data_IF_161092998690
#
_entry.id   IF_161092998690
#
_cell.length_a   1.000
_cell.length_b   1.000
_cell.length_c   1.000
_cell.angle_alpha   90.00
_cell.angle_beta   90.00
_cell.angle_gamma   90.00
#
_symmetry.space_group_name_H-M   'P 1'
#
loop_
_entity.id
_entity.type
_entity.pdbx_description
1 polymer ?
#
# COMPACT_ATOMS: atom_id res chain seq x y z
N UNK A 1 46.70 26.32 8.75
CA UNK A 1 46.32 24.38 8.88
C UNK A 1 48.00 24.27 9.00
N UNK A 2 47.94 23.49 10.43
CA UNK A 2 49.30 22.60 10.86
C UNK A 2 49.31 21.40 9.71
N UNK A 3 50.66 20.63 10.01
CA UNK A 3 50.51 19.26 8.66
C UNK A 3 49.93 17.55 9.83
N UNK A 4 49.27 18.32 10.65
CA UNK A 4 48.99 17.49 11.99
C UNK A 4 47.43 17.21 11.34
N UNK A 5 46.81 18.90 11.12
CA UNK A 5 45.68 18.94 10.82
C UNK A 5 45.28 18.38 9.11
N UNK A 6 46.60 18.53 8.37
CA UNK A 6 46.10 17.93 7.17
C UNK A 6 46.01 16.77 7.00
N UNK A 7 46.71 15.74 7.98
CA UNK A 7 47.13 14.81 8.34
C UNK A 7 46.16 13.89 8.20
N UNK A 8 45.38 14.46 9.33
CA UNK A 8 43.63 13.98 10.21
C UNK A 8 42.94 14.17 8.99
N UNK A 9 42.51 15.46 8.18
CA UNK A 9 41.67 15.13 7.02
C UNK A 9 41.58 14.43 6.36
N UNK A 10 43.01 14.22 5.95
CA UNK A 10 43.15 13.27 5.04
C UNK A 10 42.87 11.70 5.73
N UNK A 11 43.11 11.35 6.91
CA UNK A 11 42.88 9.92 7.33
C UNK A 11 41.36 10.02 7.35
N UNK A 12 40.45 10.87 8.06
CA UNK A 12 38.91 11.20 7.81
C UNK A 12 38.58 10.97 7.28
N UNK A 13 38.87 11.46 5.25
CA UNK A 13 38.45 10.99 4.12
C UNK A 13 38.66 9.45 3.93
N UNK A 14 39.99 8.92 4.05
CA UNK A 14 40.00 7.69 3.98
C UNK A 14 38.88 6.94 4.36
N UNK A 15 38.95 7.15 5.88
CA UNK A 15 38.32 6.22 6.58
C UNK A 15 37.03 6.07 6.43
N UNK A 16 36.35 7.37 5.70
CA UNK A 16 34.59 7.37 5.05
C UNK A 16 34.44 6.98 4.26
N UNK A 17 35.28 6.83 2.98
CA UNK A 17 35.23 5.62 1.81
C UNK A 17 35.44 4.39 2.20
N UNK A 18 36.51 3.95 3.26
CA UNK A 18 36.13 2.51 3.38
C UNK A 18 34.89 2.37 3.96
N UNK A 19 34.74 3.19 4.94
CA UNK A 19 33.14 2.85 5.30
C UNK A 19 32.11 2.93 4.32
N UNK A 20 31.75 3.76 3.37
CA UNK A 20 31.24 3.80 2.76
C UNK A 20 31.06 2.32 1.81
N UNK A 21 32.01 1.97 1.19
CA UNK A 21 32.43 0.85 0.62
C UNK A 21 31.83 -0.47 1.28
N UNK A 22 32.57 -0.54 2.71
CA UNK A 22 31.79 -1.97 3.51
C UNK A 22 30.49 -1.67 3.50
N UNK A 23 29.51 -0.70 4.05
CA UNK A 23 28.12 -0.80 4.08
C UNK A 23 27.81 -0.89 2.85
N UNK A 24 28.16 -0.42 1.27
CA UNK A 24 27.83 -1.06 0.59
C UNK A 24 27.61 -2.56 0.18
N UNK A 25 28.97 -2.94 0.68
CA UNK A 25 29.18 -4.66 0.33
C UNK A 25 28.11 -5.32 1.64
N UNK A 26 27.78 -4.80 2.30
CA UNK A 26 27.26 -5.55 3.70
C UNK A 26 25.75 -4.80 2.95
N UNK A 27 25.22 -4.16 2.23
CA UNK A 27 23.63 -4.15 2.07
C UNK A 27 23.45 -4.91 0.79
N UNK A 28 24.51 -5.44 -0.24
CA UNK A 28 24.81 -6.03 -1.07
C UNK A 28 24.49 -7.43 -1.00
N UNK A 29 25.44 -7.71 0.04
CA UNK A 29 24.82 -8.79 0.69
C UNK A 29 23.52 -9.24 1.16
N UNK A 30 23.24 -8.42 2.07
CA UNK A 30 21.61 -8.62 2.77
C UNK A 30 20.45 -8.50 1.56
N UNK A 31 20.74 -7.33 0.36
CA UNK A 31 19.74 -8.10 -0.71
C UNK A 31 19.87 -9.33 -0.91
N UNK A 32 21.11 -10.20 -1.51
CA UNK A 32 21.17 -11.17 -2.46
C UNK A 32 20.67 -12.07 -1.46
N UNK A 33 20.89 -12.06 0.37
CA UNK A 33 20.41 -13.07 0.69
C UNK A 33 18.42 -13.05 1.24
N UNK A 34 18.34 -11.86 1.39
CA UNK A 34 16.88 -11.93 1.09
C UNK A 34 16.30 -12.47 -0.11
N UNK A 35 16.28 -11.75 -1.39
CA UNK A 35 16.54 -12.57 -2.87
C UNK A 35 16.51 -14.04 -2.69
N UNK A 36 17.07 -14.55 -2.14
CA UNK A 36 17.15 -16.08 -2.24
C UNK A 36 16.30 -16.65 -1.03
N UNK A 37 16.12 -15.97 0.13
CA UNK A 37 15.32 -16.63 0.91
C UNK A 37 13.34 -16.23 0.34
N UNK A 38 13.33 -15.12 0.09
CA UNK A 38 12.11 -15.01 -0.76
C UNK A 38 12.13 -15.92 -2.19
N UNK A 39 12.96 -15.83 -2.96
CA UNK A 39 12.83 -17.14 -3.57
C UNK A 39 12.74 -18.73 -3.38
N UNK A 40 13.03 -18.92 -2.17
CA UNK A 40 12.85 -19.81 -1.71
C UNK A 40 11.51 -20.27 -1.12
N UNK A 41 11.05 -18.95 -0.23
CA UNK A 41 9.19 -19.29 0.27
C UNK A 41 8.40 -19.03 -0.94
N UNK A 42 9.06 -18.55 -2.36
CA UNK A 42 8.24 -18.87 -3.79
C UNK A 42 7.93 -20.47 -4.09
N UNK A 43 9.36 -20.99 -4.04
CA UNK A 43 9.39 -22.59 -4.31
C UNK A 43 8.81 -23.79 -3.19
N UNK A 44 8.49 -22.97 -1.72
CA UNK A 44 7.76 -23.64 -1.02
C UNK A 44 5.90 -23.56 -1.28
N UNK A 45 6.10 -22.50 -1.64
CA UNK A 45 4.79 -21.86 -1.81
C UNK A 45 4.15 -22.72 -3.51
N UNK A 46 4.89 -22.98 -4.20
CA UNK A 46 4.71 -24.02 -5.50
C UNK A 46 4.36 -25.30 -4.98
N UNK A 47 5.63 -25.73 -4.13
CA UNK A 47 5.63 -27.28 -3.85
C UNK A 47 4.33 -27.76 -3.19
N UNK A 48 3.37 -26.38 -2.61
CA UNK A 48 2.42 -26.58 -1.62
C UNK A 48 0.97 -26.82 -3.14
N UNK A 49 0.93 -25.50 -3.38
CA UNK A 49 0.50 -25.81 -4.18
C UNK A 49 0.32 -26.65 -5.48
N UNK A 50 1.47 -27.15 -5.80
CA UNK A 50 1.56 -28.32 -6.81
C UNK A 50 0.90 -29.73 -6.07
N UNK A 51 1.32 -30.19 -4.75
CA UNK A 51 0.57 -30.76 -4.25
C UNK A 51 -0.87 -31.03 -3.61
N UNK A 52 -1.53 -29.84 -3.82
CA UNK A 52 -2.78 -29.68 -3.52
C UNK A 52 -3.76 -29.86 -4.35
N UNK A 53 -3.04 -29.64 -5.76
CA UNK A 53 -3.39 -29.64 -7.30
C UNK A 53 -3.15 -31.29 -7.91
N UNK A 54 -2.60 -32.19 -6.87
CA UNK A 54 -2.32 -33.36 -7.35
C UNK A 54 -3.61 -34.49 -7.02
N UNK A 55 -5.37 -33.90 -6.97
CA UNK A 55 -6.07 -34.96 -6.85
C UNK A 55 -6.96 -34.43 -6.25
N UNK A 56 -8.44 -34.03 -6.38
CA UNK A 56 -9.46 -33.84 -5.35
C UNK A 56 -9.71 -34.35 -4.16
N UNK A 57 -9.18 -35.54 -3.59
CA UNK A 57 -9.41 -36.04 -1.98
C UNK A 57 -8.04 -34.87 -1.49
N UNK A 58 -7.45 -34.07 -2.27
CA UNK A 58 -6.10 -33.83 -1.18
C UNK A 58 -6.30 -32.32 -1.07
N UNK A 59 -7.43 -31.53 -1.91
CA UNK A 59 -7.82 -30.78 -1.93
C UNK A 59 -8.36 -30.11 -0.93
N UNK A 60 -8.95 -31.12 -0.34
CA UNK A 60 -9.86 -31.25 0.83
C UNK A 60 -9.54 -31.29 2.04
N UNK A 61 -8.01 -31.62 3.00
CA UNK A 61 -7.27 -31.73 3.17
C UNK A 61 -6.12 -30.67 3.13
N UNK A 62 -6.19 -29.15 2.10
CA UNK A 62 -5.04 -28.39 2.18
C UNK A 62 -4.58 -27.72 3.41
N UNK A 63 -5.76 -27.39 4.01
CA UNK A 63 -5.38 -26.50 5.49
C UNK A 63 -4.43 -27.52 6.51
N UNK A 64 -5.03 -28.70 6.49
CA UNK A 64 -4.42 -29.84 7.39
C UNK A 64 -3.40 -29.91 7.31
N UNK A 65 -3.38 -30.65 5.84
CA UNK A 65 -1.69 -30.22 5.61
C UNK A 65 -0.91 -29.72 5.74
N UNK A 66 -0.92 -28.04 5.59
CA UNK A 66 -0.16 -26.92 5.87
C UNK A 66 0.02 -26.74 7.56
N UNK A 67 -1.16 -26.99 8.38
CA UNK A 67 -0.89 -26.89 9.84
C UNK A 67 0.36 -28.27 10.52
N UNK A 68 0.11 -29.65 9.42
CA UNK A 68 0.76 -30.72 10.36
C UNK A 68 2.30 -30.09 9.22
N UNK A 69 2.21 -29.60 8.39
CA UNK A 69 3.89 -29.43 7.82
C UNK A 69 4.70 -28.58 8.40
N UNK A 70 3.27 -27.50 8.83
CA UNK A 70 4.15 -26.27 9.60
C UNK A 70 4.61 -26.92 11.04
N UNK A 71 3.99 -28.01 11.62
CA UNK A 71 4.67 -28.16 12.76
C UNK A 71 5.91 -28.92 12.65
N UNK A 72 5.79 -29.91 11.18
CA UNK A 72 7.01 -30.88 11.37
C UNK A 72 8.63 -29.65 10.87
N UNK A 73 8.23 -28.83 9.94
CA UNK A 73 9.29 -27.98 9.54
C UNK A 73 9.59 -27.03 10.80
N UNK A 74 9.01 -26.59 11.50
CA UNK A 74 9.07 -25.88 12.63
C UNK A 74 9.94 -26.59 13.32
N UNK A 75 10.11 -27.70 13.83
CA UNK A 75 10.43 -28.61 14.63
C UNK A 75 11.85 -28.98 13.74
N UNK A 76 12.09 -28.91 12.82
CA UNK A 76 13.30 -29.22 11.90
C UNK A 76 13.74 -28.24 12.11
N UNK A 77 13.55 -26.93 11.44
CA UNK A 77 14.86 -25.76 10.95
C UNK A 77 14.12 -24.92 12.07
N UNK A 78 13.09 -24.53 13.05
CA UNK A 78 13.07 -23.13 14.09
C UNK A 78 12.10 -22.37 13.48
N UNK A 79 12.09 -21.62 13.75
CA UNK A 79 11.49 -20.14 13.63
C UNK A 79 11.05 -19.67 12.31
N UNK A 80 9.89 -19.95 11.77
CA UNK A 80 9.91 -19.24 10.32
C UNK A 80 8.84 -20.43 9.53
N UNK A 81 9.03 -20.80 10.17
CA UNK A 81 7.81 -22.47 9.29
C UNK A 81 6.84 -22.42 9.69
N UNK A 82 6.15 -21.79 10.51
CA UNK A 82 4.94 -21.86 11.18
C UNK A 82 3.20 -22.08 9.87
N UNK A 83 2.35 -22.78 10.73
CA UNK A 83 1.68 -22.70 9.13
C UNK A 83 1.01 -21.28 8.45
N UNK A 84 1.03 -20.12 9.54
CA UNK A 84 0.73 -19.01 8.91
C UNK A 84 1.37 -18.17 7.69
N UNK A 85 2.73 -18.75 8.00
CA UNK A 85 3.83 -17.98 7.01
C UNK A 85 3.85 -19.24 5.68
N UNK A 86 3.52 -20.78 6.12
CA UNK A 86 3.68 -21.66 4.86
C UNK A 86 2.04 -21.44 4.23
N UNK A 87 1.28 -20.78 4.89
CA UNK A 87 -0.26 -20.01 3.97
C UNK A 87 0.43 -18.91 3.07
N UNK A 88 1.02 -18.07 3.67
CA UNK A 88 1.64 -16.88 2.71
C UNK A 88 2.63 -17.21 1.89
N UNK A 89 3.05 -18.06 1.96
CA UNK A 89 4.02 -18.98 0.90
C UNK A 89 3.26 -19.41 0.20
N UNK A 90 1.97 -20.39 0.14
CA UNK A 90 1.27 -20.70 -0.78
C UNK A 90 0.47 -19.64 -1.33
N UNK A 91 -0.19 -18.58 -1.02
CA UNK A 91 -0.69 -17.31 -1.71
C UNK A 91 0.34 -16.20 -2.47
N UNK A 92 1.66 -16.24 -2.16
CA UNK A 92 2.89 -15.80 -2.45
C UNK A 92 3.03 -16.66 -4.04
N UNK A 93 3.27 -17.62 -4.17
CA UNK A 93 3.22 -18.67 -5.43
C UNK A 93 1.97 -18.21 -6.43
N UNK A 94 0.68 -18.01 -5.53
CA UNK A 94 -0.26 -18.15 -6.68
C UNK A 94 -0.39 -16.40 -7.10
N UNK A 95 -0.25 -15.40 -6.45
CA UNK A 95 -0.09 -14.09 -6.69
C UNK A 95 1.14 -13.50 -7.63
N UNK A 96 2.08 -14.47 -7.48
CA UNK A 96 3.64 -14.63 -8.99
C UNK A 96 3.54 -15.95 -8.93
N UNK A 97 2.63 -16.32 -10.68
CA UNK A 97 2.98 -17.56 -10.67
C UNK A 97 4.18 -17.48 -11.68
N UNK A 98 3.99 -19.23 -12.03
CA UNK A 98 5.74 -19.24 -12.79
C UNK A 98 5.81 -18.52 -14.26
N UNK A 99 5.00 -18.38 -14.68
CA UNK A 99 4.53 -17.92 -16.32
C UNK A 99 4.93 -16.32 -16.18
N UNK A 100 4.82 -15.68 -14.95
CA UNK A 100 4.87 -14.11 -14.74
C UNK A 100 6.41 -14.23 -14.20
N UNK A 101 7.00 -15.03 -13.95
CA UNK A 101 8.70 -14.92 -13.46
C UNK A 101 9.22 -15.43 -14.65
N UNK A 102 9.10 -16.24 -14.97
CA UNK A 102 9.70 -16.10 -16.84
C UNK A 102 9.60 -15.07 -17.67
N UNK A 103 8.41 -14.25 -17.34
CA UNK A 103 8.55 -13.10 -18.49
C UNK A 103 9.40 -12.01 -17.92
N UNK A 104 9.34 -11.94 -16.88
CA UNK A 104 10.02 -10.97 -15.79
C UNK A 104 11.58 -10.78 -15.92
N UNK A 105 12.05 -12.56 -15.92
CA UNK A 105 13.72 -12.60 -16.11
C UNK A 105 13.98 -12.61 -18.24
N UNK A 106 12.70 -12.80 -18.66
CA UNK A 106 13.02 -12.99 -20.21
C UNK A 106 13.21 -11.09 -20.34
N UNK A 107 12.24 -10.00 -19.60
CA UNK A 107 12.43 -8.60 -20.07
C UNK A 107 13.41 -8.44 -19.51
N UNK A 108 14.66 -8.77 -18.52
CA UNK A 108 15.49 -8.55 -17.69
C UNK A 108 16.77 -8.60 -18.99
N UNK A 109 16.36 -9.76 -19.49
CA UNK A 109 17.25 -10.49 -20.25
C UNK A 109 17.55 -9.59 -21.73
N UNK A 110 16.74 -8.85 -21.81
CA UNK A 110 16.27 -7.61 -23.11
C UNK A 110 17.22 -6.56 -23.24
N UNK A 111 17.73 -6.46 -21.75
CA UNK A 111 18.07 -5.01 -22.19
C UNK A 111 19.41 -5.41 -23.09
N UNK A 112 19.80 -3.65 -23.50
CA UNK A 112 20.98 -4.09 -24.36
C UNK A 112 22.50 -4.47 -23.63
N UNK A 113 23.04 -5.31 -23.54
CA UNK A 113 24.39 -6.31 -23.90
C UNK A 113 24.85 -5.79 -25.14
N UNK A 114 26.04 -5.15 -25.03
CA UNK A 114 26.66 -4.92 -26.62
C UNK A 114 27.23 -6.38 -26.24
N UNK A 115 26.98 -6.72 -27.60
CA UNK A 115 27.18 -8.22 -28.32
C UNK A 115 28.61 -8.76 -28.56
N UNK A 116 29.03 -9.77 -28.67
CA UNK A 116 29.73 -10.37 -29.16
C UNK A 116 29.03 -11.63 -29.43
N UNK A 117 28.83 -12.08 -30.82
CA UNK A 117 28.25 -12.65 -32.09
C UNK A 117 28.32 -14.43 -32.10
N UNK A 118 27.24 -14.99 -32.59
CA UNK A 118 26.67 -16.01 -32.00
C UNK A 118 26.90 -17.81 -32.16
N UNK A 119 26.78 -18.87 -31.41
CA UNK A 119 26.31 -20.13 -31.97
C UNK A 119 25.19 -20.09 -31.63
N UNK A 120 24.23 -20.72 -32.33
CA UNK A 120 22.87 -20.86 -31.99
C UNK A 120 23.23 -22.45 -31.51
N UNK A 121 22.78 -22.86 -30.89
CA UNK A 121 21.88 -24.36 -30.34
C UNK A 121 21.57 -24.22 -28.84
N UNK A 122 20.29 -24.74 -28.91
CA UNK A 122 19.37 -25.29 -27.53
C UNK A 122 18.78 -24.12 -26.59
N UNK A 123 17.83 -23.59 -27.32
CA UNK A 123 16.45 -23.03 -26.48
C UNK A 123 16.07 -24.62 -26.14
N UNK A 124 16.48 -24.81 -24.84
CA UNK A 124 15.56 -26.20 -24.15
C UNK A 124 14.35 -25.63 -23.24
N UNK A 125 12.95 -25.51 -23.84
CA UNK A 125 11.94 -25.40 -23.05
C UNK A 125 11.89 -26.33 -21.62
N UNK A 126 12.06 -25.17 -20.82
CA UNK A 126 12.12 -25.68 -19.45
C UNK A 126 10.44 -26.43 -19.08
N UNK A 127 10.26 -27.63 -19.60
CA UNK A 127 8.80 -28.06 -19.01
C UNK A 127 8.91 -28.29 -17.68
N UNK A 128 7.99 -27.70 -17.14
CA UNK A 128 7.72 -27.74 -15.53
C UNK A 128 6.80 -29.82 -15.13
N UNK A 129 7.65 -30.40 -15.56
CA UNK A 129 7.43 -31.54 -14.74
C UNK A 129 8.48 -31.94 -13.89
N UNK A 130 8.42 -32.30 -12.46
CA UNK A 130 8.95 -33.02 -11.84
C UNK A 130 10.83 -32.67 -10.97
N UNK A 131 10.98 -31.89 -11.70
CA UNK A 131 12.39 -31.86 -11.12
C UNK A 131 12.40 -30.78 -9.70
N UNK A 132 13.61 -31.53 -9.18
CA UNK A 132 13.80 -31.01 -8.01
C UNK A 132 14.84 -29.47 -8.36
N UNK A 133 14.14 -28.54 -7.95
CA UNK A 133 14.61 -27.04 -7.58
C UNK A 133 16.67 -27.09 -7.10
N UNK A 134 17.41 -26.93 -8.41
CA UNK A 134 18.26 -26.74 -7.99
C UNK A 134 18.99 -25.76 -7.09
N UNK A 135 19.90 -25.55 -6.82
CA UNK A 135 20.21 -24.41 -6.47
C UNK A 135 20.54 -23.07 -7.17
N UNK A 136 20.70 -23.49 -8.81
CA UNK A 136 21.09 -22.57 -9.64
C UNK A 136 19.78 -21.67 -10.22
N UNK A 137 18.99 -22.85 -9.74
CA UNK A 137 17.23 -22.18 -10.20
C UNK A 137 16.75 -21.29 -9.17
N UNK A 138 17.20 -21.95 -8.03
CA UNK A 138 16.78 -20.35 -7.19
C UNK A 138 17.37 -19.54 -7.14
N UNK A 139 18.42 -18.96 -7.22
CA UNK A 139 19.52 -17.42 -8.19
C UNK A 139 18.48 -16.98 -9.13
N UNK A 140 18.27 -17.97 -9.80
CA UNK A 140 17.21 -17.39 -10.90
C UNK A 140 16.08 -16.98 -10.56
N UNK A 141 15.70 -17.54 -10.15
CA UNK A 141 14.46 -17.29 -9.67
C UNK A 141 14.39 -15.85 -8.44
N UNK A 142 15.23 -16.04 -7.51
CA UNK A 142 16.01 -14.92 -6.99
C UNK A 142 16.09 -13.40 -7.69
N UNK A 143 16.21 -13.40 -8.90
CA UNK A 143 16.29 -12.20 -9.61
C UNK A 143 15.03 -11.94 -9.72
N UNK A 144 13.72 -12.28 -9.71
CA UNK A 144 12.32 -11.91 -9.98
C UNK A 144 12.29 -11.43 -8.64
N UNK A 145 12.69 -11.48 -7.45
CA UNK A 145 12.17 -11.39 -6.17
C UNK A 145 12.95 -9.99 -5.48
N UNK A 146 13.38 -8.69 -6.14
CA UNK A 146 14.26 -7.72 -5.26
C UNK A 146 13.59 -7.21 -3.96
N UNK A 147 12.70 -7.22 -3.94
CA UNK A 147 11.94 -6.64 -2.50
C UNK A 147 12.72 -7.80 -1.51
N UNK A 148 12.54 -7.45 -0.05
CA UNK A 148 12.75 -8.47 1.12
C UNK A 148 11.07 -9.19 1.12
N UNK A 149 11.07 -10.18 1.97
CA UNK A 149 10.13 -11.42 2.29
C UNK A 149 8.65 -10.10 2.68
N UNK A 150 8.91 -9.65 4.12
CA UNK A 150 8.07 -8.58 4.59
C UNK A 150 7.56 -7.78 3.59
N UNK A 151 7.94 -6.91 2.33
CA UNK A 151 7.55 -6.22 1.92
C UNK A 151 6.24 -7.07 0.85
N UNK A 152 6.37 -8.41 0.34
CA UNK A 152 5.74 -9.10 -0.58
C UNK A 152 4.79 -9.76 0.20
N UNK A 153 4.73 -9.98 1.82
CA UNK A 153 3.65 -10.06 2.72
C UNK A 153 2.86 -9.27 2.52
N UNK A 154 3.49 -7.61 2.76
CA UNK A 154 2.28 -6.67 2.89
C UNK A 154 1.77 -6.54 1.65
N UNK A 155 2.22 -6.75 0.66
CA UNK A 155 1.75 -6.67 -1.22
C UNK A 155 0.91 -7.69 -1.50
N UNK A 156 0.88 -8.95 -0.44
CA UNK A 156 -0.12 -10.24 -0.35
C UNK A 156 -1.66 -9.47 -0.02
N UNK A 157 -1.82 -8.45 0.90
CA UNK A 157 -2.90 -8.14 1.28
C UNK A 157 -4.05 -6.78 -0.04
N UNK A 158 -3.20 -6.52 -0.79
CA UNK A 158 -3.56 -5.94 -1.89
C UNK A 158 -4.13 -6.67 -2.77
N UNK A 159 -5.47 -6.11 -2.83
CA UNK A 159 -6.51 -6.96 -3.90
C UNK A 159 -6.20 -7.31 -5.22
N UNK A 160 -5.99 -6.16 -5.78
CA UNK A 160 -6.26 -6.16 -7.36
C UNK A 160 -4.74 -6.80 -7.92
N UNK A 161 -4.64 -7.29 -8.83
CA UNK A 161 -3.02 -7.65 -9.19
C UNK A 161 -2.66 -6.18 -9.85
N UNK A 162 -3.54 -5.58 -10.66
CA UNK A 162 -2.54 -4.18 -11.21
C UNK A 162 -1.83 -3.10 -10.21
N UNK A 163 -3.01 -3.13 -8.91
CA UNK A 163 -2.01 -2.37 -7.48
C UNK A 163 -1.32 -2.77 -7.12
N UNK A 164 -1.22 -4.48 -7.08
CA UNK A 164 -0.01 -5.05 -6.33
C UNK A 164 1.21 -4.18 -7.19
N UNK A 165 1.00 -4.59 -8.44
CA UNK A 165 2.28 -4.58 -9.35
C UNK A 165 2.44 -3.05 -9.68
N UNK A 166 1.71 -2.65 -9.50
CA UNK A 166 2.12 -0.72 -9.14
C UNK A 166 3.10 -0.87 -7.57
N UNK A 167 2.37 -1.07 -6.76
CA UNK A 167 3.48 -1.09 -5.25
C UNK A 167 4.29 -1.38 -5.33
N UNK A 168 4.98 -2.73 -6.14
CA UNK A 168 5.99 -3.33 -6.25
C UNK A 168 7.01 -2.95 -7.49
N UNK A 169 6.55 -2.25 -8.44
CA UNK A 169 7.08 -1.48 -9.10
C UNK A 169 7.91 -0.38 -8.46
N UNK A 170 6.32 0.11 -7.55
CA UNK A 170 6.94 1.92 -7.24
C UNK A 170 7.85 1.86 -5.56
N UNK A 171 8.16 0.89 -5.18
CA UNK A 171 8.59 0.41 -4.35
C UNK A 171 10.10 -0.14 -4.99
N UNK A 172 10.35 -0.77 -5.64
CA UNK A 172 11.62 -0.71 -6.71
C UNK A 172 12.24 0.57 -6.83
N UNK A 173 11.52 1.35 -7.68
CA UNK A 173 11.82 2.52 -8.50
C UNK A 173 12.44 3.44 -7.46
N UNK A 174 11.45 3.94 -6.38
CA UNK A 174 11.85 4.71 -5.34
C UNK A 174 12.49 4.26 -4.03
N UNK A 175 12.99 3.09 -4.19
CA UNK A 175 13.68 2.19 -3.07
C UNK A 175 12.83 2.30 -1.47
N UNK A 176 11.68 1.85 -1.54
CA UNK A 176 10.58 2.35 -0.43
C UNK A 176 11.33 1.16 0.47
N UNK A 177 11.45 1.48 2.05
CA UNK A 177 11.62 0.55 3.09
C UNK A 177 10.09 -0.14 2.92
N UNK A 178 10.20 -1.26 3.93
CA UNK A 178 9.23 -2.05 4.29
C UNK A 178 7.74 -1.21 4.78
N UNK A 179 8.10 -0.40 5.90
CA UNK A 179 7.54 1.11 6.73
C UNK A 179 6.83 1.58 5.63
N UNK A 180 7.67 2.05 4.26
CA UNK A 180 7.13 3.16 3.16
C UNK A 180 6.26 2.81 2.64
N UNK A 181 5.91 1.40 1.93
CA UNK A 181 5.71 0.44 1.27
C UNK A 181 4.23 0.75 2.02
N UNK A 182 4.41 -0.61 3.46
CA UNK A 182 3.39 -0.56 4.73
C UNK A 182 2.33 0.80 4.64
N UNK A 183 3.05 2.30 4.63
CA UNK A 183 2.22 3.49 4.77
C UNK A 183 1.53 3.95 2.89
N UNK A 184 2.29 3.57 2.32
CA UNK A 184 1.69 3.59 0.94
C UNK A 184 0.51 3.21 0.51
N UNK A 185 0.13 1.54 0.80
CA UNK A 185 -0.64 0.67 0.86
C UNK A 185 -1.52 1.14 1.76
N UNK A 186 -1.31 1.54 2.59
CA UNK A 186 -2.58 1.71 3.94
C UNK A 186 -3.30 3.06 3.65
N UNK A 187 -2.48 4.01 2.81
CA UNK A 187 -3.11 5.08 2.24
C UNK A 187 -3.59 5.25 1.09
N UNK A 188 -3.85 3.94 0.56
CA UNK A 188 -4.18 3.74 -0.81
C UNK A 188 -3.37 4.30 -2.04
N UNK A 189 -2.85 4.57 -1.95
CA UNK A 189 -2.24 5.55 -2.84
C UNK A 189 -2.04 4.96 -4.35
N UNK A 190 -2.66 3.97 -4.46
CA UNK A 190 -2.86 3.38 -6.12
C UNK A 190 -4.43 4.12 -6.54
N UNK A 191 -5.38 3.72 -5.78
CA UNK A 191 -6.51 3.98 -5.71
C UNK A 191 -6.81 5.84 -5.99
N UNK A 192 -6.13 6.68 -5.08
CA UNK A 192 -5.74 7.94 -5.01
C UNK A 192 -5.19 8.59 -6.12
N UNK A 193 -4.64 7.68 -6.59
CA UNK A 193 -3.76 8.39 -8.09
C UNK A 193 -4.90 8.07 -9.19
N UNK A 194 -5.70 6.96 -8.89
CA UNK A 194 -6.31 6.65 -10.05
C UNK A 194 -7.69 7.78 -10.22
N UNK A 195 -7.79 8.36 -9.18
CA UNK A 195 -9.22 9.29 -8.81
C UNK A 195 -8.29 10.70 -8.93
N UNK A 196 -7.29 11.20 -8.68
CA UNK A 196 -6.58 12.27 -8.21
C UNK A 196 -6.19 13.21 -10.07
N UNK A 197 -6.94 14.10 -9.93
CA UNK A 197 -6.54 15.11 -10.86
C UNK A 197 -5.05 15.65 -11.41
N UNK A 198 -4.63 15.57 -10.32
CA UNK A 198 -3.00 15.55 -9.77
C UNK A 198 -2.21 14.41 -9.79
N UNK A 199 -1.91 13.75 -10.65
CA UNK A 199 -0.96 12.11 -10.51
C UNK A 199 0.54 12.99 -10.16
N UNK A 200 1.00 13.45 -10.60
CA UNK A 200 2.39 14.43 -10.32
C UNK A 200 2.63 14.76 -9.19
N UNK A 201 1.81 15.61 -8.38
CA UNK A 201 1.53 15.70 -7.20
C UNK A 201 2.03 14.28 -6.10
N UNK A 202 0.77 13.90 -6.08
CA UNK A 202 0.79 12.73 -5.59
C UNK A 202 2.10 11.35 -5.41
N UNK A 203 2.53 11.22 -6.89
CA UNK A 203 3.95 10.63 -7.05
C UNK A 203 4.90 10.89 -6.13
N UNK A 204 5.07 12.55 -6.20
CA UNK A 204 5.99 13.40 -5.34
C UNK A 204 6.09 13.30 -4.17
N UNK A 205 4.68 13.38 -3.30
CA UNK A 205 4.70 13.26 -2.26
C UNK A 205 5.18 11.78 -1.75
N UNK A 206 4.37 10.84 -2.65
CA UNK A 206 4.97 9.21 -1.85
C UNK A 206 6.22 8.80 -2.22
N UNK A 207 6.73 9.54 -3.15
CA UNK A 207 8.53 9.21 -3.08
C UNK A 207 9.08 9.77 -1.61
N UNK A 208 8.36 10.91 -0.99
CA UNK A 208 9.40 11.60 0.09
C UNK A 208 9.17 11.01 1.12
N UNK A 209 10.54 10.03 1.62
CA UNK A 209 10.63 9.66 3.14
C UNK A 209 9.49 10.51 4.34
N UNK A 210 8.52 10.15 5.05
CA UNK A 210 8.49 10.73 6.66
C UNK A 210 9.04 10.49 7.72
N UNK A 211 9.10 11.32 8.85
CA UNK A 211 9.29 10.96 10.43
C UNK A 211 9.07 9.50 10.63
N UNK A 212 9.73 8.61 10.83
CA UNK A 212 8.95 7.39 11.34
C UNK A 212 8.49 6.46 10.39
N UNK A 213 7.81 7.28 9.51
CA UNK A 213 6.90 6.32 8.43
C UNK A 213 5.38 6.60 8.96
N UNK A 214 5.05 7.35 9.63
CA UNK A 214 4.16 7.42 9.96
C UNK A 214 2.86 7.68 8.67
N UNK A 215 1.38 7.18 9.08
CA UNK A 215 0.60 7.89 8.36
C UNK A 215 -0.08 8.74 9.13
N UNK A 216 0.70 10.38 8.39
CA UNK A 216 -1.04 11.34 8.36
C UNK A 216 -2.18 11.06 8.27
N UNK A 217 -3.15 11.99 8.51
CA UNK A 217 -5.07 11.96 8.36
C UNK A 217 -4.99 12.47 7.05
N UNK A 218 -4.24 12.96 5.96
CA UNK A 218 -4.71 13.82 4.85
C UNK A 218 -4.07 12.28 3.53
N UNK A 219 -2.82 11.49 4.35
CA UNK A 219 -3.00 9.89 3.56
C UNK A 219 -4.10 8.72 3.92
N UNK A 220 -4.31 9.00 5.33
CA UNK A 220 -5.18 8.53 5.79
C UNK A 220 -6.80 7.73 5.26
N UNK A 221 -6.67 9.11 4.42
CA UNK A 221 -8.40 9.54 4.04
C UNK A 221 -8.56 9.57 3.07
N UNK A 222 -9.36 8.96 2.17
CA UNK A 222 -9.52 9.01 0.65
C UNK A 222 -9.45 10.94 -0.13
N UNK A 223 -9.09 11.31 -1.14
CA UNK A 223 -10.09 11.77 -1.74
C UNK A 223 -9.87 12.16 -3.60
N UNK A 224 -10.77 11.58 -4.03
CA UNK A 224 -12.28 11.05 -3.92
C UNK A 224 -12.12 10.07 -3.41
N UNK A 225 -13.34 8.81 -3.02
CA UNK A 225 -14.03 8.02 -2.15
C UNK A 225 -14.73 7.68 -3.34
N UNK A 226 -14.83 6.54 -3.40
CA UNK A 226 -15.67 5.64 -4.73
C UNK A 226 -16.63 4.74 -4.42
N UNK A 227 -18.01 5.34 -4.50
CA UNK A 227 -19.05 5.11 -4.03
C UNK A 227 -20.35 4.42 -4.32
N UNK A 228 -19.68 3.47 -6.16
CA UNK A 228 -20.23 2.77 -6.62
C UNK A 228 -21.34 1.62 -6.08
N UNK A 229 -20.67 1.23 -5.68
CA UNK A 229 -21.21 -0.35 -4.55
C UNK A 229 -22.60 0.28 -4.26
N UNK A 230 -23.13 1.91 -3.78
CA UNK A 230 -24.67 2.50 -3.70
C UNK A 230 -25.91 2.19 -4.10
N UNK A 231 -25.27 2.30 -5.63
CA UNK A 231 -26.08 2.34 -7.18
C UNK A 231 -27.22 3.57 -6.39
N UNK A 232 -26.73 4.22 -6.27
CA UNK A 232 -27.57 5.44 -6.07
C UNK A 232 -28.43 6.16 -7.33
N UNK A 233 -30.03 6.82 -7.12
CA UNK A 233 -30.54 7.30 -8.26
C UNK A 233 -29.55 8.49 -8.36
N UNK A 234 -30.26 9.24 -9.57
CA UNK A 234 -29.83 10.45 -10.44
C UNK A 234 -30.09 11.71 -8.77
N UNK A 235 -31.27 11.59 -7.94
CA UNK A 235 -31.55 12.28 -7.05
C UNK A 235 -31.76 11.63 -5.81
N UNK A 236 -30.84 11.74 -4.61
CA UNK A 236 -31.29 11.31 -3.47
C UNK A 236 -30.57 12.87 -2.31
N UNK A 237 -31.09 12.44 -1.05
CA UNK A 237 -30.82 13.55 -0.07
C UNK A 237 -30.03 12.73 0.75
N UNK A 238 -29.45 13.41 1.44
CA UNK A 238 -28.47 13.71 2.35
C UNK A 238 -28.63 11.77 3.27
N UNK A 239 -29.86 12.38 3.52
CA UNK A 239 -30.73 10.93 4.33
C UNK A 239 -30.38 9.72 4.06
N UNK A 240 -30.53 9.58 2.36
CA UNK A 240 -30.70 8.42 1.64
C UNK A 240 -29.48 8.25 1.25
N UNK A 241 -28.48 9.04 1.11
CA UNK A 241 -27.05 8.62 1.17
C UNK A 241 -26.22 7.71 2.61
N UNK A 242 -27.03 8.20 3.80
CA UNK A 242 -26.54 8.05 4.79
C UNK A 242 -27.15 6.06 5.25
N UNK A 243 -28.46 6.09 5.08
CA UNK A 243 -29.13 4.97 4.82
C UNK A 243 -28.23 3.88 3.83
N UNK A 244 -28.12 4.31 2.64
CA UNK A 244 -27.65 3.18 1.83
C UNK A 244 -25.88 2.76 2.15
N UNK A 245 -24.98 4.14 2.70
CA UNK A 245 -23.96 3.76 3.46
C UNK A 245 -23.95 2.89 4.54
N UNK A 246 -25.16 2.81 5.59
CA UNK A 246 -25.07 1.77 6.24
C UNK A 246 -25.51 0.48 5.30
N UNK A 247 -26.66 0.43 4.95
CA UNK A 247 -26.95 -0.89 4.14
C UNK A 247 -25.99 -1.62 3.97
N UNK A 248 -24.85 -0.73 3.39
CA UNK A 248 -23.73 -1.70 2.67
C UNK A 248 -22.48 -1.39 3.73
N UNK A 249 -22.60 -1.01 4.74
CA UNK A 249 -21.41 -0.86 5.71
C UNK A 249 -20.22 -1.82 5.42
N UNK A 250 -20.66 -2.48 4.92
CA UNK A 250 -19.14 -3.79 4.76
C UNK A 250 -18.58 -3.08 3.50
N UNK A 251 -19.11 -2.70 2.55
CA UNK A 251 -18.58 -2.18 1.39
C UNK A 251 -17.79 -0.95 1.38
N UNK A 252 -18.24 -0.57 2.22
CA UNK A 252 -18.26 1.26 2.50
C UNK A 252 -17.02 1.32 3.52
N UNK A 253 -16.59 0.08 4.37
CA UNK A 253 -15.63 -0.31 5.28
C UNK A 253 -14.59 -0.62 3.99
N UNK A 254 -14.76 -1.44 3.11
CA UNK A 254 -13.63 -1.81 2.86
C UNK A 254 -13.31 -0.63 1.50
N UNK A 255 -13.90 -0.02 1.37
CA UNK A 255 -13.73 1.68 0.79
C UNK A 255 -13.10 2.58 1.48
N UNK A 256 -13.15 2.38 2.79
CA UNK A 256 -12.72 3.70 3.43
C UNK A 256 -10.62 2.83 3.96
N UNK A 257 -10.81 1.43 4.14
CA UNK A 257 -9.66 0.79 3.86
C UNK A 257 -9.90 0.12 5.46
N UNK A 258 -8.55 -1.01 5.39
CA UNK A 258 -8.81 -1.85 6.63
C UNK A 258 -8.11 -1.10 8.24
N UNK A 259 -7.64 0.03 8.43
CA UNK A 259 -7.48 0.52 9.65
C UNK A 259 -8.88 1.07 10.29
N UNK A 260 -10.22 1.22 9.43
CA UNK A 260 -11.47 1.55 9.77
C UNK A 260 -12.14 0.75 10.78
N UNK A 261 -12.60 1.09 12.24
CA UNK A 261 -13.59 0.63 12.93
C UNK A 261 -14.87 0.94 13.25
N UNK A 262 -15.78 0.83 12.64
CA UNK A 262 -17.37 1.36 12.76
C UNK A 262 -17.69 1.74 14.12
N UNK A 263 -18.29 2.82 14.88
CA UNK A 263 -18.47 2.93 16.00
C UNK A 263 -19.91 3.72 16.32
N UNK A 264 -20.76 4.42 15.33
CA UNK A 264 -21.81 4.67 15.18
C UNK A 264 -22.56 5.81 14.43
N UNK A 265 -23.75 5.70 14.10
CA UNK A 265 -23.87 6.77 13.27
C UNK A 265 -25.16 7.83 14.38
N UNK A 266 -25.55 8.60 13.79
CA UNK A 266 -26.47 9.52 14.17
C UNK A 266 -25.95 10.12 15.76
N UNK A 267 -25.14 10.10 15.34
CA UNK A 267 -24.69 10.43 17.09
C UNK A 267 -25.18 11.93 17.82
N UNK A 268 -26.21 11.77 18.69
CA UNK A 268 -26.53 13.06 19.17
C UNK A 268 -25.61 14.20 20.12
N UNK A 269 -25.29 14.81 19.84
CA UNK A 269 -24.45 15.94 21.05
C UNK A 269 -25.79 16.93 21.59
N UNK A 270 -25.27 17.52 22.55
CA UNK A 270 -26.35 19.14 23.08
C UNK A 270 -25.23 19.89 23.37
N UNK A 271 -25.23 21.04 22.61
CA UNK A 271 -24.76 22.24 23.09
C UNK A 271 -25.48 23.28 23.44
N UNK A 272 -26.03 23.88 24.76
CA UNK A 272 -26.54 24.59 25.20
C UNK A 272 -28.08 24.02 25.06
N UNK A 273 -28.26 24.25 24.56
CA UNK A 273 -30.02 24.26 24.27
C UNK A 273 -30.43 23.89 22.75
N UNK A 274 -29.52 23.37 22.15
CA UNK A 274 -29.38 23.02 20.83
C UNK A 274 -28.60 21.73 20.60
N UNK A 275 -29.47 21.01 19.99
CA UNK A 275 -29.12 19.48 19.41
C UNK A 275 -28.42 19.70 17.96
N UNK A 276 -27.53 18.81 18.02
CA UNK A 276 -26.51 18.49 16.86
C UNK A 276 -26.10 17.08 16.54
N UNK A 277 -26.18 16.56 15.50
CA UNK A 277 -26.16 14.89 14.83
C UNK A 277 -25.26 14.86 13.84
N UNK A 278 -23.87 14.02 14.48
CA UNK A 278 -23.30 13.58 13.65
C UNK A 278 -23.50 12.45 13.02
N UNK A 279 -23.40 12.34 11.29
CA UNK A 279 -24.30 11.50 10.87
C UNK A 279 -23.50 10.14 10.88
N UNK A 280 -21.89 10.01 11.01
CA UNK A 280 -21.06 8.68 11.12
C UNK A 280 -19.81 8.97 11.84
N UNK A 281 -19.72 7.83 12.97
CA UNK A 281 -18.40 7.94 14.00
C UNK A 281 -17.39 6.60 13.41
N UNK A 282 -15.98 6.75 13.21
CA UNK A 282 -15.28 5.80 13.15
C UNK A 282 -14.30 5.91 13.97
N UNK A 283 -13.21 4.87 14.41
CA UNK A 283 -11.82 4.33 14.61
C UNK A 283 -11.53 4.82 14.17
N UNK A 284 -10.12 5.27 13.54
CA UNK A 284 -8.77 5.20 12.91
C UNK A 284 -7.85 4.44 13.96
N UNK A 285 -7.53 3.18 13.30
CA UNK A 285 -6.35 2.27 14.16
C UNK A 285 -5.28 2.70 14.18
N UNK A 286 -4.58 3.20 13.03
CA UNK A 286 -3.16 3.58 13.22
C UNK A 286 -3.22 5.33 13.38
N UNK A 287 -3.84 5.55 13.55
CA UNK A 287 -3.93 7.25 13.62
C UNK A 287 -4.40 7.33 15.49
N UNK A 288 -4.90 6.57 15.81
CA UNK A 288 -5.50 5.71 17.35
C UNK A 288 -6.27 7.21 17.74
N UNK A 289 -7.44 7.65 16.26
CA UNK A 289 -8.14 8.86 17.15
C UNK A 289 -9.39 8.76 16.04
N UNK A 290 -10.92 8.88 17.01
CA UNK A 290 -11.84 9.39 16.13
C UNK A 290 -11.98 9.99 14.92
N UNK A 291 -12.14 9.44 14.25
CA UNK A 291 -13.03 9.99 12.78
C UNK A 291 -14.60 10.33 12.65
N UNK A 292 -14.86 11.73 12.57
CA UNK A 292 -16.02 12.30 12.94
C UNK A 292 -16.49 12.37 11.07
N UNK A 293 -17.61 11.58 10.42
CA UNK A 293 -17.85 12.24 9.34
C UNK A 293 -19.47 12.76 9.06
N UNK A 294 -19.62 13.54 8.05
CA UNK A 294 -20.47 14.38 7.80
C UNK A 294 -20.78 14.52 6.40
N UNK A 295 -21.99 13.81 5.95
CA UNK A 295 -22.38 13.72 4.89
C UNK A 295 -22.80 15.09 4.04
N UNK A 296 -22.45 15.48 2.98
CA UNK A 296 -23.04 16.21 2.16
C UNK A 296 -23.50 15.81 0.29
N UNK A 297 -24.50 16.15 0.33
CA UNK A 297 -24.93 16.01 -1.14
C UNK A 297 -24.74 16.74 -1.88
N UNK A 298 -24.53 18.01 -1.67
CA UNK A 298 -24.45 19.12 -2.13
C UNK A 298 -22.75 19.78 -2.45
N UNK A 299 -22.22 20.54 -3.13
CA UNK A 299 -20.68 21.30 -2.46
C UNK A 299 -20.80 22.05 -1.57
N UNK A 300 -19.20 20.86 -1.09
CA UNK A 300 -18.77 21.84 0.29
C UNK A 300 -18.48 23.74 0.55
N UNK A 301 -19.28 23.76 1.90
CA UNK A 301 -18.88 25.08 2.02
C UNK A 301 -18.41 25.69 3.01
N UNK A 302 -17.92 26.75 3.45
CA UNK A 302 -17.18 27.08 4.98
C UNK A 302 -18.41 27.03 5.76
N UNK A 303 -19.11 26.87 5.82
CA UNK A 303 -20.29 26.77 6.52
C UNK A 303 -20.26 25.10 7.85
N UNK A 304 -20.13 24.04 6.64
CA UNK A 304 -19.73 22.95 6.84
C UNK A 304 -18.64 22.76 7.89
N UNK A 305 -17.23 23.51 7.27
CA UNK A 305 -15.75 23.38 8.43
C UNK A 305 -16.38 24.39 9.68
N UNK A 306 -17.35 25.25 10.01
CA UNK A 306 -17.65 25.18 11.15
C UNK A 306 -17.92 24.04 12.03
N UNK A 307 -19.16 23.76 11.25
CA UNK A 307 -19.86 22.77 12.25
C UNK A 307 -19.44 21.96 12.70
N UNK A 308 -18.29 20.99 11.53
CA UNK A 308 -17.23 20.06 11.99
C UNK A 308 -16.10 20.48 12.88
N UNK A 309 -16.04 21.31 13.10
CA UNK A 309 -15.46 22.33 13.56
C UNK A 309 -15.92 22.20 15.20
N UNK A 310 -16.90 22.82 15.89
CA UNK A 310 -17.71 22.22 16.40
C UNK A 310 -18.23 20.76 17.24
N UNK A 311 -18.25 20.32 16.28
CA UNK A 311 -18.40 18.67 16.59
C UNK A 311 -17.12 17.99 17.24
N UNK A 312 -16.09 17.97 16.18
CA UNK A 312 -14.23 17.85 16.73
C UNK A 312 -14.39 18.24 18.62
N UNK A 313 -14.38 19.73 18.95
CA UNK A 313 -14.19 20.20 20.07
C UNK A 313 -15.14 19.68 21.11
N UNK A 314 -16.22 19.17 20.48
CA UNK A 314 -17.19 18.25 21.47
C UNK A 314 -16.27 16.80 21.60
N UNK A 315 -16.42 16.26 21.05
CA UNK A 315 -15.37 14.98 20.80
C UNK A 315 -14.84 14.77 21.63
N UNK A 316 -13.35 15.59 21.27
CA UNK A 316 -12.31 16.05 22.26
C UNK A 316 -12.06 16.04 23.52
N UNK A 317 -13.63 16.60 23.63
CA UNK A 317 -13.73 16.91 25.07
C UNK A 317 -14.83 15.61 25.97
N UNK A 318 -15.49 15.31 25.48
CA UNK A 318 -16.92 14.55 25.61
C UNK A 318 -16.69 12.73 25.46
N UNK A 319 -16.28 12.60 24.20
CA UNK A 319 -15.84 11.52 23.20
C UNK A 319 -14.52 10.01 23.25
N UNK A 320 -13.55 11.52 23.20
CA UNK A 320 -12.26 11.27 23.31
C UNK A 320 -11.59 9.87 24.55
N UNK A 321 -10.68 9.06 24.40
CA UNK A 321 -10.18 8.62 25.66
C UNK A 321 -9.29 9.32 26.08
N UNK A 322 -8.35 8.29 27.22
CA UNK A 322 -6.92 8.55 26.87
C UNK A 322 -6.00 7.55 26.55
N UNK A 323 -5.33 8.37 26.07
CA UNK A 323 -4.21 7.62 24.99
C UNK A 323 -4.79 7.55 23.43
N UNK A 324 -5.51 8.37 23.41
CA UNK A 324 -6.13 8.25 22.01
C UNK A 324 -5.50 10.01 21.13
N UNK A 325 -5.58 10.13 20.09
CA UNK A 325 -5.00 11.66 19.44
C UNK A 325 -6.21 12.05 19.02
N UNK A 326 -6.52 13.49 18.97
CA UNK A 326 -7.11 14.26 18.79
C UNK A 326 -8.19 14.35 17.78
N UNK A 327 -9.23 13.90 18.03
CA UNK A 327 -10.17 13.61 16.94
C UNK A 327 -10.35 14.14 15.64
N UNK A 328 -10.25 13.54 14.48
CA UNK A 328 -10.46 14.12 12.73
C UNK A 328 -11.53 14.33 12.40
N UNK A 329 -12.09 15.57 11.46
CA UNK A 329 -13.34 15.61 10.81
C UNK A 329 -12.89 15.22 9.42
N UNK A 330 -14.13 14.75 8.78
CA UNK A 330 -13.92 14.27 7.26
C UNK A 330 -15.48 14.92 6.71
N UNK A 331 -15.26 15.84 6.30
CA UNK A 331 -16.70 16.12 5.32
C UNK A 331 -16.94 15.47 3.71
N UNK A 332 -17.29 14.60 3.58
CA UNK A 332 -17.44 13.75 2.42
C UNK A 332 -18.71 14.63 1.39
N UNK A 333 -18.62 15.32 0.19
CA UNK A 333 -19.29 16.05 -0.43
C UNK A 333 -19.48 15.48 -1.76
N UNK A 334 -20.75 15.88 -2.55
CA UNK A 334 -20.44 15.23 -3.49
C UNK A 334 -19.01 16.35 -4.91
N UNK A 335 -19.45 17.41 -4.57
CA UNK A 335 -18.25 18.61 -5.13
C UNK A 335 -17.41 19.20 -3.99
N UNK A 336 -16.23 19.62 -4.15
CA UNK A 336 -15.39 20.15 -3.82
C UNK A 336 -14.29 21.08 -4.09
N UNK A 337 -14.83 22.62 -4.01
CA UNK A 337 -14.21 23.51 -4.53
C UNK A 337 -12.86 23.94 -3.99
N UNK A 338 -11.65 23.66 -4.93
CA UNK A 338 -10.15 23.45 -4.20
C UNK A 338 -9.84 24.55 -3.71
N UNK A 339 -10.05 25.67 -3.83
CA UNK A 339 -9.86 27.21 -3.09
C UNK A 339 -10.44 27.82 -2.48
N UNK A 340 -11.92 27.36 -2.46
CA UNK A 340 -12.90 27.69 -1.00
C UNK A 340 -12.35 26.42 -0.15
N UNK A 341 -12.12 25.41 -0.34
CA UNK A 341 -12.10 24.08 0.88
C UNK A 341 -10.36 24.37 1.36
N UNK A 342 -9.31 25.05 0.21
CA UNK A 342 -8.25 25.76 0.81
C UNK A 342 -8.27 26.41 2.15
N UNK A 343 -9.00 27.74 1.69
CA UNK A 343 -8.98 28.90 2.48
C UNK A 343 -10.22 28.60 3.55
N UNK A 344 -11.27 27.65 3.86
CA UNK A 344 -11.60 27.57 5.04
C UNK A 344 -11.07 26.51 5.62
N UNK A 345 -10.56 25.22 5.23
CA UNK A 345 -10.28 24.37 6.09
C UNK A 345 -8.51 24.63 6.80
N UNK A 346 -7.83 25.79 6.03
CA UNK A 346 -6.48 25.91 6.71
C UNK A 346 -6.18 26.58 7.30
N UNK A 347 -5.20 26.16 8.71
CA UNK A 347 -4.82 26.82 10.16
C UNK A 347 -6.02 26.61 10.71
N UNK A 348 -7.06 25.53 10.58
CA UNK A 348 -8.01 25.49 11.95
C UNK A 348 -7.13 24.59 12.82
N UNK A 349 -7.93 24.76 14.10
CA UNK A 349 -7.26 24.01 15.15
C UNK A 349 -7.31 22.97 15.25
N UNK A 350 -8.61 22.22 15.07
CA UNK A 350 -8.96 20.88 14.31
C UNK A 350 -8.31 20.84 13.14
N UNK A 351 -8.12 19.44 13.09
CA UNK A 351 -7.79 19.13 11.68
C UNK A 351 -9.25 18.33 11.05
N UNK A 352 -9.39 18.87 9.79
CA UNK A 352 -10.90 18.78 9.13
C UNK A 352 -10.08 18.40 7.84
N UNK A 353 -10.70 17.51 7.13
CA UNK A 353 -10.66 17.38 5.66
C UNK A 353 -11.95 17.53 5.15
N UNK A 354 -11.83 17.88 4.03
CA UNK A 354 -13.12 17.89 2.74
C UNK A 354 -12.71 16.51 1.69
N UNK A 355 -13.05 15.41 1.24
CA UNK A 355 -13.47 15.26 0.33
C UNK A 355 -14.44 14.53 -0.90
N UNK A 356 -14.44 14.68 -1.87
CA UNK A 356 -14.90 14.15 -2.71
C UNK A 356 -15.61 13.01 -3.02
N UNK A 357 -16.47 12.44 -3.37
CA UNK A 357 -17.00 11.02 -3.79
C UNK A 357 -17.63 10.80 -5.07
N UNK A 358 -17.45 9.53 -5.67
CA UNK A 358 -17.53 9.39 -7.08
C UNK A 358 -18.75 8.28 -7.25
N UNK A 359 -19.46 7.83 -7.73
CA UNK A 359 -20.30 7.22 -8.36
C UNK A 359 -20.11 6.13 -8.66
N UNK A 360 -18.75 6.35 -9.87
CA UNK A 360 -18.87 6.04 -11.12
C UNK A 360 -17.43 5.35 -11.05
N UNK A 361 -16.44 4.19 -11.22
CA UNK A 361 -14.71 4.29 -11.39
C UNK A 361 -14.22 4.11 -12.85
N UNK A 362 -13.30 4.97 -12.84
CA UNK A 362 -12.66 4.87 -13.59
C UNK A 362 -12.39 3.83 -14.93
N UNK A 363 -12.07 3.98 -15.96
CA UNK A 363 -11.69 2.50 -16.95
C UNK A 363 -10.52 2.20 -16.46
N UNK A 364 -9.99 0.71 -15.56
CA UNK A 364 -8.63 0.85 -15.52
C UNK A 364 -7.36 0.68 -16.42
N UNK A 365 -7.93 0.38 -18.05
CA UNK A 365 -6.54 0.70 -18.61
C UNK A 365 -6.54 1.78 -18.86
N UNK A 366 -7.64 2.79 -19.41
CA UNK A 366 -7.26 4.16 -19.50
C UNK A 366 -6.60 4.68 -18.36
N UNK A 367 -6.56 4.36 -17.09
CA UNK A 367 -6.24 4.78 -15.85
C UNK A 367 -4.29 4.72 -15.90
N UNK A 368 -4.29 3.11 -16.11
CA UNK A 368 -2.66 2.36 -16.55
C UNK A 368 -2.25 3.53 -17.41
N UNK A 369 -2.51 3.35 -18.86
CA UNK A 369 -1.97 4.92 -19.41
C UNK A 369 -1.51 5.90 -19.09
N UNK A 370 -2.87 6.75 -18.73
CA UNK A 370 -2.35 7.84 -18.07
C UNK A 370 -1.64 8.06 -16.99
N UNK A 371 -1.65 6.83 -16.23
CA UNK A 371 0.32 6.65 -15.18
C UNK A 371 1.07 6.88 -15.60
N UNK A 372 1.30 5.94 -17.06
CA UNK A 372 2.29 5.99 -17.37
C UNK A 372 2.86 6.92 -17.81
N UNK A 373 2.12 7.76 -19.12
CA UNK A 373 2.09 9.27 -19.59
C UNK A 373 2.80 10.41 -18.54
N UNK A 374 2.03 9.78 -17.34
CA UNK A 374 2.60 11.10 -16.10
C UNK A 374 4.05 10.76 -15.88
N UNK A 375 4.15 9.52 -15.52
CA UNK A 375 5.55 8.87 -15.03
C UNK A 375 6.90 9.55 -16.46
N UNK A 376 6.06 9.15 -17.66
CA UNK A 376 7.34 9.22 -18.59
C UNK A 376 7.49 11.13 -18.22
N UNK A 377 6.86 11.73 -18.44
CA UNK A 377 6.72 13.28 -18.01
C UNK A 377 7.48 14.26 -17.31
N UNK A 378 7.24 13.53 -15.94
CA UNK A 378 7.98 13.28 -14.42
C UNK A 378 9.42 13.15 -15.03
N UNK A 379 9.64 11.80 -15.49
CA UNK A 379 11.33 11.25 -15.90
C UNK A 379 12.04 12.67 -16.55
N UNK A 380 11.37 12.80 -17.42
CA UNK A 380 12.02 14.30 -18.31
C UNK A 380 11.81 15.27 -18.37
N UNK A 381 11.25 15.80 -17.29
CA UNK A 381 11.17 16.78 -16.29
C UNK A 381 12.49 16.89 -15.30
N UNK A 382 12.60 15.52 -14.90
CA UNK A 382 14.14 15.52 -13.65
C UNK A 382 15.22 15.52 -14.65
N UNK A 383 15.10 15.15 -15.74
CA UNK A 383 16.56 15.39 -16.22
C UNK A 383 17.16 16.23 -16.74
N UNK A 384 16.06 17.40 -16.59
CA UNK A 384 16.53 18.70 -17.15
C UNK A 384 17.36 19.96 -16.05
N UNK A 385 17.21 19.70 -14.94
CA UNK A 385 17.93 19.74 -14.10
C UNK A 385 18.85 19.71 -13.26
#
# INVERSE_FOLDING_TARGET
>A
MTQREVEQATYAGLHREIAEVVASARAAAARSVNALMTATYWEIGRRIVLFEQGGDERAAYGEAVIRRLGADLSQRFGRGFGWRNLAQMRAFYLAWPADRIVQTLSAQSAAPKIVPTPSAKSAKRLSVAGAEATPLELSRVAQAFPLPWSAYVRLLSVKTAAARDFYEAEALREGWSVRQLDRQVSSQLYERLALSRNKASLLGKAAAAQPGDLLTPEEAIRDPFVLEFLDMKDEYSESDLEAALIQHLADFLLELGDDFAFIGRQRRLRIDDAWFRVDLVFFHRRLRCLLIIDLKVGRFSYADAGQMHLYLNYAREHWMKPGENPPVGLILCAEKGATEAHYALDNLPNKVLAAEYQTVLPDEATFARELERTRIELERRGRGT
#
